data_IF_471365324168
#
_entry.id   IF_471365324168
#
_cell.length_a   1.000
_cell.length_b   1.000
_cell.length_c   1.000
_cell.angle_alpha   90.00
_cell.angle_beta   90.00
_cell.angle_gamma   90.00
#
_symmetry.space_group_name_H-M   'P 1'
#
loop_
_entity.id
_entity.type
_entity.pdbx_description
1 polymer ?
#
# COMPACT_ATOMS: atom_id res chain seq x y z
N UNK A 1 2.75 15.83 -9.05
CA UNK A 1 2.50 14.52 -9.13
C UNK A 1 1.73 14.88 -7.55
N UNK A 2 0.65 13.90 -7.21
CA UNK A 2 0.10 13.73 -6.23
C UNK A 2 1.17 13.44 -5.53
N UNK A 3 0.84 14.04 -3.51
CA UNK A 3 1.88 13.70 -2.50
C UNK A 3 1.05 12.89 -1.41
N UNK A 4 1.74 12.00 -1.24
CA UNK A 4 0.75 10.49 -0.15
C UNK A 4 1.39 11.11 0.99
N UNK A 5 0.50 11.04 2.09
CA UNK A 5 1.21 11.43 3.54
C UNK A 5 0.36 10.18 4.89
N UNK A 6 0.81 10.66 5.71
CA UNK A 6 0.14 9.42 6.91
C UNK A 6 0.24 11.16 8.09
N UNK A 7 -1.26 10.59 8.62
CA UNK A 7 -1.00 11.74 9.88
C UNK A 7 -1.22 11.15 11.04
N UNK A 8 -0.63 11.14 12.30
CA UNK A 8 -1.44 11.19 13.33
C UNK A 8 -2.25 11.82 14.02
N UNK A 9 -3.26 11.48 14.10
CA UNK A 9 -4.83 12.35 14.71
C UNK A 9 -4.77 11.86 16.32
N UNK A 10 -4.66 10.85 16.35
CA UNK A 10 -4.54 10.54 17.98
C UNK A 10 -3.63 9.74 18.25
N UNK A 11 -2.75 9.66 19.29
CA UNK A 11 -1.95 9.27 19.82
C UNK A 11 -2.17 8.13 20.99
N UNK A 12 -3.53 7.97 21.01
CA UNK A 12 -4.22 6.94 22.16
C UNK A 12 -3.22 6.17 22.86
N UNK A 13 -3.75 4.59 23.33
CA UNK A 13 -2.67 3.78 24.04
C UNK A 13 -2.66 3.25 23.26
N UNK A 14 -0.76 2.36 24.10
CA UNK A 14 -0.28 1.61 23.12
C UNK A 14 -1.07 0.23 22.91
N UNK A 15 -2.49 0.19 23.48
CA UNK A 15 -2.87 -1.43 23.81
C UNK A 15 -3.90 -1.36 22.82
N UNK A 16 -4.69 -0.17 21.98
CA UNK A 16 -5.65 0.48 21.38
C UNK A 16 -5.03 0.75 20.13
N UNK A 17 -3.85 0.64 19.83
CA UNK A 17 -2.96 1.46 18.44
C UNK A 17 -3.53 3.16 18.46
N UNK A 18 -2.83 4.03 17.34
CA UNK A 18 -2.92 5.19 17.34
C UNK A 18 -3.72 5.30 16.06
N UNK A 19 -4.86 6.29 16.32
CA UNK A 19 -5.56 6.66 15.32
C UNK A 19 -4.76 7.51 13.76
N UNK A 20 -4.81 7.23 12.97
CA UNK A 20 -3.87 7.60 11.71
C UNK A 20 -5.03 8.27 10.83
N UNK A 21 -4.39 8.52 9.53
CA UNK A 21 -5.16 9.41 8.48
C UNK A 21 -4.27 9.04 6.77
N UNK A 22 -4.46 7.97 6.35
CA UNK A 22 -3.50 8.15 5.03
C UNK A 22 -4.28 9.32 4.08
N UNK A 23 -3.72 9.65 3.87
CA UNK A 23 -3.76 11.11 2.49
C UNK A 23 -3.33 11.29 1.69
N UNK A 24 -4.07 11.45 0.11
CA UNK A 24 -3.45 11.68 -1.20
C UNK A 24 -3.58 13.40 -1.15
N UNK A 25 -3.18 14.06 -1.38
CA UNK A 25 -2.98 15.29 -2.11
C UNK A 25 -2.97 15.49 -3.23
N UNK A 26 -3.43 16.21 -4.29
CA UNK A 26 -3.78 16.09 -5.51
C UNK A 26 -4.45 17.50 -5.99
N UNK A 27 -3.58 18.09 -6.85
CA UNK A 27 -4.30 19.54 -7.83
C UNK A 27 -4.87 20.11 -6.36
N UNK A 28 -4.11 20.68 -4.87
CA UNK A 28 -4.14 21.14 -4.10
C UNK A 28 -6.08 20.69 -3.22
N UNK A 29 -6.22 19.64 -3.66
CA UNK A 29 -7.63 18.81 -3.31
C UNK A 29 -7.02 17.85 -1.99
N UNK A 30 -7.12 17.43 -1.05
CA UNK A 30 -6.72 16.41 0.23
C UNK A 30 -7.68 15.30 0.02
N UNK A 31 -7.64 14.25 0.08
CA UNK A 31 -8.69 13.24 -0.06
C UNK A 31 -7.81 12.14 1.01
N UNK A 32 -8.56 11.83 1.99
CA UNK A 32 -8.62 10.48 3.01
C UNK A 32 -8.88 9.20 2.17
N UNK A 33 -7.68 8.81 2.32
CA UNK A 33 -7.64 7.39 1.37
C UNK A 33 -8.32 5.81 2.41
N UNK A 34 -7.49 6.15 3.71
CA UNK A 34 -7.63 5.53 5.17
C UNK A 34 -7.79 6.43 6.39
N UNK A 35 -8.53 5.91 7.13
CA UNK A 35 -8.58 6.48 8.27
C UNK A 35 -9.38 5.57 9.61
N UNK A 36 -8.05 5.10 10.43
CA UNK A 36 -8.25 3.53 11.50
C UNK A 36 -7.25 3.66 12.44
N UNK A 37 -7.55 2.63 13.20
CA UNK A 37 -6.72 2.74 14.61
C UNK A 37 -5.09 1.40 13.91
N UNK A 38 -4.12 1.62 14.08
CA UNK A 38 -2.81 0.81 13.74
C UNK A 38 -2.02 0.93 14.71
N UNK A 39 -1.16 0.30 14.61
CA UNK A 39 0.45 0.21 15.41
C UNK A 39 1.23 1.04 14.45
N UNK A 40 1.30 2.50 14.92
CA UNK A 40 1.94 3.72 14.03
C UNK A 40 2.99 3.34 13.89
N UNK A 41 3.99 3.02 14.84
CA UNK A 41 5.56 2.20 14.64
C UNK A 41 5.63 1.41 13.89
N UNK A 42 4.79 0.30 13.96
CA UNK A 42 4.92 -0.72 12.96
C UNK A 42 4.94 -0.58 11.69
N UNK A 43 3.95 0.10 11.12
CA UNK A 43 3.63 1.18 9.84
C UNK A 43 4.31 1.73 9.46
N UNK A 44 5.00 2.70 9.96
CA UNK A 44 6.36 3.06 9.59
C UNK A 44 7.40 2.38 9.28
N UNK A 45 7.83 2.01 10.47
CA UNK A 45 8.89 0.31 9.96
C UNK A 45 8.39 -0.57 8.97
N UNK A 46 7.51 -1.18 8.98
CA UNK A 46 7.36 -1.69 7.60
C UNK A 46 7.50 -0.75 5.93
N UNK A 47 6.74 -0.04 6.12
CA UNK A 47 7.11 1.37 5.16
C UNK A 47 8.74 0.92 4.61
N UNK A 48 9.48 1.48 5.90
CA UNK A 48 11.29 1.60 5.61
C UNK A 48 11.80 0.25 5.06
N UNK A 49 11.26 -0.71 6.03
CA UNK A 49 11.97 -1.72 5.57
C UNK A 49 11.58 -2.66 4.63
N UNK A 50 10.45 -2.25 3.77
CA UNK A 50 10.02 -2.49 2.29
C UNK A 50 10.17 -1.49 1.00
N UNK A 51 11.19 -0.19 1.65
CA UNK A 51 11.73 0.77 0.99
C UNK A 51 12.16 0.36 -0.93
N UNK A 52 12.62 -0.32 -0.55
CA UNK A 52 13.50 -0.75 -1.94
C UNK A 52 12.70 -1.70 -2.65
N UNK A 53 12.07 -2.69 -2.28
CA UNK A 53 10.73 -3.94 -2.86
C UNK A 53 9.75 -2.76 -3.41
N UNK A 54 9.28 -1.90 -2.56
CA UNK A 54 8.33 -0.96 -3.00
C UNK A 54 8.37 0.03 -4.43
N UNK A 55 10.15 0.38 -4.04
CA UNK A 55 10.36 1.00 -5.68
C UNK A 55 10.92 -0.28 -6.73
N UNK A 56 11.42 -1.26 -6.84
CA UNK A 56 11.83 -1.81 -8.06
C UNK A 56 10.89 -2.69 -8.14
N UNK A 57 10.36 -3.65 -7.01
CA UNK A 57 9.69 -4.96 -7.34
C UNK A 57 8.18 -4.91 -8.08
N UNK A 58 8.21 -5.60 -9.61
CA UNK A 58 6.85 -5.54 -10.36
C UNK A 58 5.95 -6.83 -9.79
N UNK A 59 5.10 -6.77 -10.63
CA UNK A 59 4.13 -7.81 -10.15
C UNK A 59 4.80 -8.95 -10.67
N UNK A 60 4.78 -10.28 -10.11
CA UNK A 60 5.28 -11.15 -10.86
C UNK A 60 4.58 -11.78 -11.39
N UNK A 61 3.94 -12.23 -12.10
CA UNK A 61 2.62 -12.65 -13.43
C UNK A 61 2.10 -11.85 -14.25
N UNK A 62 2.24 -12.40 -15.52
CA UNK A 62 0.74 -11.69 -16.65
C UNK A 62 0.71 -10.00 -16.42
N UNK A 63 1.08 -9.37 -15.57
CA UNK A 63 0.42 -7.84 -15.56
C UNK A 63 0.85 -7.27 -16.44
N UNK A 64 -0.42 -6.47 -16.79
CA UNK A 64 -1.17 -5.78 -18.26
C UNK A 64 -0.63 -4.06 -17.15
N UNK A 65 0.23 -3.39 -17.89
CA UNK A 65 0.42 -2.18 -17.18
C UNK A 65 -0.55 -1.03 -17.31
N UNK A 66 -1.69 -1.01 -17.67
CA UNK A 66 -2.75 -0.13 -18.44
C UNK A 66 -3.87 -0.44 -16.66
N UNK A 67 -3.88 -1.41 -16.11
CA UNK A 67 -4.44 -1.85 -14.65
C UNK A 67 -3.76 -0.95 -13.40
N UNK A 68 -4.40 -0.55 -12.42
CA UNK A 68 -4.26 -1.04 -10.93
C UNK A 68 -3.43 -1.54 -10.99
N UNK A 69 -2.57 -1.77 -9.63
CA UNK A 69 -2.01 -2.84 -9.36
C UNK A 69 -2.80 -3.54 -8.20
N UNK A 70 -4.08 -2.88 -7.49
CA UNK A 70 -4.96 -3.87 -6.49
C UNK A 70 -5.91 -4.44 -7.83
N UNK A 71 -5.98 -3.89 -9.04
CA UNK A 71 -6.71 -4.37 -9.87
C UNK A 71 -6.02 -6.03 -10.34
N UNK A 72 -4.75 -5.52 -11.12
CA UNK A 72 -3.91 -6.63 -10.84
C UNK A 72 -3.60 -7.79 -10.17
N UNK A 73 -3.23 -7.37 -9.14
CA UNK A 73 -3.36 -8.30 -8.18
C UNK A 73 -4.53 -9.19 -8.03
N UNK A 74 -5.86 -8.36 -7.60
CA UNK A 74 -6.91 -9.27 -7.81
C UNK A 74 -7.08 -10.33 -9.01
N UNK A 75 -7.16 -9.67 -10.58
CA UNK A 75 -7.54 -10.75 -11.61
C UNK A 75 -6.22 -11.72 -11.67
N UNK A 76 -5.29 -11.48 -11.26
CA UNK A 76 -4.29 -12.65 -10.96
C UNK A 76 -5.34 -13.76 -10.19
N UNK A 77 -5.38 -13.24 -8.78
CA UNK A 77 -5.72 -14.02 -7.57
C UNK A 77 -7.24 -14.86 -8.37
N UNK A 78 -7.94 -14.44 -8.98
CA UNK A 78 -9.34 -14.94 -9.65
C UNK A 78 -8.74 -15.97 -10.69
N UNK A 79 -7.75 -15.90 -11.40
CA UNK A 79 -7.46 -16.88 -11.97
C UNK A 79 -5.98 -17.53 -11.85
N UNK A 80 -5.81 -17.90 -10.78
CA UNK A 80 -4.77 -18.18 -9.96
C UNK A 80 -4.70 -19.57 -9.69
N UNK A 81 -3.94 -20.58 -10.59
CA UNK A 81 -3.32 -21.74 -10.35
C UNK A 81 -3.31 -21.91 -8.97
N UNK A 82 -3.99 -22.29 -7.85
CA UNK A 82 -3.45 -22.56 -6.65
C UNK A 82 -3.03 -23.60 -6.85
N UNK A 83 -2.73 -24.70 -7.66
CA UNK A 83 -2.06 -26.01 -7.63
C UNK A 83 -0.16 -25.62 -7.85
N UNK A 84 -0.61 -24.36 -8.31
CA UNK A 84 1.30 -24.06 -8.61
C UNK A 84 2.02 -22.94 -7.47
N UNK A 85 2.50 -23.96 -6.74
CA UNK A 85 3.18 -23.46 -5.68
C UNK A 85 4.57 -22.47 -5.65
N UNK A 86 4.88 -22.19 -6.65
CA UNK A 86 5.89 -21.62 -7.37
C UNK A 86 4.94 -19.87 -7.63
N UNK A 87 4.05 -19.96 -8.08
CA UNK A 87 2.93 -18.80 -8.38
C UNK A 87 2.63 -18.04 -7.15
N UNK A 88 2.02 -19.32 -6.18
CA UNK A 88 1.39 -18.97 -4.89
C UNK A 88 2.50 -17.85 -4.14
N UNK A 89 3.97 -18.49 -4.46
CA UNK A 89 5.01 -18.34 -3.24
C UNK A 89 5.25 -16.62 -3.47
N UNK A 90 5.67 -16.53 -4.61
CA UNK A 90 6.09 -15.11 -5.67
C UNK A 90 4.62 -13.77 -5.38
N UNK A 91 3.59 -14.92 -5.71
CA UNK A 91 2.67 -13.78 -4.91
C UNK A 91 2.60 -13.26 -3.37
N UNK A 92 2.46 -13.83 -2.83
CA UNK A 92 2.75 -13.86 -1.24
C UNK A 92 3.88 -12.98 -0.96
N UNK A 93 4.97 -12.92 -1.42
CA UNK A 93 6.45 -12.57 -1.22
C UNK A 93 5.95 -11.11 -1.45
N UNK A 94 5.18 -10.27 -3.11
CA UNK A 94 5.06 -9.77 -3.54
C UNK A 94 4.30 -8.79 -2.87
N UNK A 95 2.80 -9.51 -2.24
CA UNK A 95 1.97 -8.92 -1.60
C UNK A 95 2.67 -8.42 -0.33
N UNK A 96 3.69 -9.20 0.44
CA UNK A 96 4.41 -9.13 1.56
C UNK A 96 5.12 -7.90 1.65
N UNK A 97 5.11 -7.05 1.18
CA UNK A 97 5.93 -5.67 1.08
C UNK A 97 5.12 -5.01 0.15
N UNK A 98 4.26 -4.91 -0.42
CA UNK A 98 3.06 -3.90 -1.19
C UNK A 98 1.70 -3.88 -0.81
N UNK A 99 1.22 -4.76 0.23
CA UNK A 99 0.03 -4.16 1.17
C UNK A 99 -0.17 -4.06 2.16
N UNK A 100 -0.54 -2.74 2.49
CA UNK A 100 -0.64 -2.40 3.99
C UNK A 100 -1.38 -2.91 4.52
N UNK A 101 -2.00 -4.06 4.02
CA UNK A 101 -2.48 -4.93 5.36
C UNK A 101 -1.54 -5.52 5.83
N UNK A 102 -0.59 -5.84 5.09
CA UNK A 102 0.91 -6.91 6.15
C UNK A 102 1.38 -5.62 7.34
N UNK A 103 1.21 -4.69 6.98
CA UNK A 103 2.04 -3.66 7.97
C UNK A 103 0.71 -3.73 9.24
N UNK A 104 -0.35 -3.65 9.32
CA UNK A 104 -1.48 -3.81 10.18
C UNK A 104 -1.87 -4.63 10.46
N UNK A 105 -1.34 -5.88 11.02
CA UNK A 105 -1.22 -7.07 11.43
C UNK A 105 -2.36 -7.20 12.45
N UNK A 106 -3.61 -7.53 12.52
CA UNK A 106 -4.86 -7.45 13.78
C UNK A 106 -5.83 -6.22 13.60
N UNK A 107 -5.67 -5.66 13.00
CA UNK A 107 -6.43 -4.38 12.43
C UNK A 107 -7.05 -4.55 11.21
N UNK A 108 -8.42 -4.25 10.96
CA UNK A 108 -9.36 -4.17 9.57
C UNK A 108 -9.21 -3.10 8.56
N UNK A 109 -7.33 -3.72 8.37
CA UNK A 109 -6.56 -2.56 7.22
C UNK A 109 -7.46 -3.21 5.76
N UNK A 110 -7.72 -2.45 4.91
CA UNK A 110 -8.02 -2.20 3.94
C UNK A 110 -7.24 -2.94 2.94
N UNK A 111 -7.20 -3.67 1.49
CA UNK A 111 -6.09 -4.50 0.97
C UNK A 111 -5.84 -3.38 -0.43
N UNK A 112 -5.22 -2.12 0.36
CA UNK A 112 -4.42 -1.00 -0.48
C UNK A 112 -3.16 -1.59 -0.37
N UNK A 113 -2.80 -1.43 -2.12
CA UNK A 113 -1.44 -1.79 -2.38
C UNK A 113 -1.20 -0.48 -2.78
N UNK A 114 0.47 -0.41 -2.43
CA UNK A 114 1.50 0.28 -3.34
C UNK A 114 2.34 0.11 -3.86
N UNK A 115 2.93 0.61 -4.46
CA UNK A 115 4.27 0.33 -5.21
C UNK A 115 4.24 0.85 -6.75
N UNK A 116 5.10 0.18 -7.59
CA UNK A 116 5.58 0.66 -8.99
C UNK A 116 4.64 0.37 -9.99
N UNK A 117 4.17 1.01 -11.03
CA UNK A 117 3.23 1.02 -11.85
C UNK A 117 3.84 1.43 -13.06
N UNK A 118 4.58 0.20 -13.55
CA UNK A 118 5.25 0.70 -15.13
C UNK A 118 6.50 1.79 -14.95
N UNK A 119 6.64 3.33 -15.19
CA UNK A 119 7.28 4.30 -14.89
C UNK A 119 7.02 5.39 -13.60
N UNK A 120 5.71 4.85 -13.34
CA UNK A 120 5.21 5.77 -12.05
C UNK A 120 4.92 4.83 -11.00
N UNK A 121 4.78 5.60 -9.42
CA UNK A 121 4.20 4.98 -8.78
C UNK A 121 3.03 4.94 -8.01
N UNK A 122 2.23 4.59 -7.86
CA UNK A 122 0.76 4.29 -7.19
C UNK A 122 0.66 3.41 -5.53
N UNK A 123 -0.44 4.21 -5.20
CA UNK A 123 -1.34 3.56 -4.42
C UNK A 123 -2.38 3.21 -4.72
N UNK A 124 -3.28 2.06 -4.75
CA UNK A 124 -4.25 1.63 -5.27
C UNK A 124 -5.31 0.59 -4.52
N UNK A 125 -6.76 0.63 -4.75
CA UNK A 125 -7.77 -0.01 -3.72
C UNK A 125 -8.54 -1.19 -4.79
N UNK A 126 -8.93 -1.62 -4.68
CA UNK A 126 -9.33 -2.45 -5.47
C UNK A 126 -10.51 -3.85 -4.82
N UNK A 127 -11.73 -3.70 -4.82
CA UNK A 127 -12.86 -4.47 -4.29
C UNK A 127 -14.48 -4.36 -4.75
N UNK A 128 -14.91 -4.73 -3.94
CA UNK A 128 -16.33 -4.75 -4.45
C UNK A 128 -16.98 -3.70 -4.04
N UNK A 129 -16.56 -2.44 -3.06
CA UNK A 129 -17.31 -1.58 -2.54
C UNK A 129 -16.65 -0.17 -2.81
N UNK A 130 -15.28 -0.45 -3.08
CA UNK A 130 -14.11 0.93 -3.29
C UNK A 130 -13.36 0.55 -4.91
N UNK A 131 -13.11 1.33 -5.47
CA UNK A 131 -11.60 1.53 -6.20
C UNK A 131 -11.51 2.58 -6.02
N UNK A 132 -9.91 2.75 -6.38
CA UNK A 132 -9.61 3.90 -6.71
C UNK A 132 -7.92 4.15 -6.89
N UNK A 133 -7.37 4.88 -7.42
CA UNK A 133 -5.89 4.99 -8.15
C UNK A 133 -5.47 6.15 -8.15
N UNK A 134 -4.29 6.35 -7.49
CA UNK A 134 -3.32 7.51 -7.07
C UNK A 134 -2.00 7.60 -7.52
N UNK A 135 -1.32 8.32 -7.98
CA UNK A 135 -0.21 8.52 -8.65
C UNK A 135 0.55 9.52 -8.01
N UNK A 136 1.91 9.23 -7.36
CA UNK A 136 2.21 10.08 -6.25
C UNK A 136 3.95 9.82 -6.50
N UNK A 137 4.78 10.74 -5.69
CA UNK A 137 5.88 11.45 -5.64
C UNK A 137 6.69 10.08 -4.50
N UNK A 138 7.02 9.38 -4.71
CA UNK A 138 7.83 7.75 -4.26
C UNK A 138 8.69 8.56 -3.15
N UNK A 139 9.78 9.13 -3.51
CA UNK A 139 10.69 9.69 -2.90
C UNK A 139 10.74 10.56 -1.64
N UNK A 140 9.72 11.75 -2.19
CA UNK A 140 9.04 12.68 -1.07
C UNK A 140 8.43 11.70 0.02
N UNK A 141 7.57 11.37 -0.55
CA UNK A 141 6.52 10.05 0.81
C UNK A 141 7.38 9.23 1.17
N UNK A 142 9.12 8.97 0.87
CA UNK A 142 10.09 8.49 1.87
C UNK A 142 10.47 9.01 2.41
N UNK A 143 11.26 10.15 1.90
CA UNK A 143 12.09 11.48 2.61
C UNK A 143 11.02 11.56 3.84
N UNK A 144 9.54 11.75 3.95
CA UNK A 144 9.22 11.99 5.00
C UNK A 144 8.70 11.23 6.10
N UNK A 145 8.51 10.52 5.39
CA UNK A 145 9.01 8.81 6.89
C UNK A 145 9.98 8.94 7.43
N UNK A 146 10.72 8.63 6.74
CA UNK A 146 12.82 8.95 7.37
C UNK A 146 12.71 10.31 8.67
N UNK A 147 11.73 11.15 8.34
CA UNK A 147 11.77 11.90 9.78
C UNK A 147 10.79 11.38 10.57
N UNK A 148 9.89 10.73 10.53
CA UNK A 148 8.99 10.23 11.43
C UNK A 148 9.37 8.96 12.24
N UNK A 149 10.01 8.38 11.57
CA UNK A 149 11.13 7.38 12.65
C UNK A 149 12.00 7.32 13.49
#
# INVERSE_FOLDING_TARGET
>A
MGRLNIRLLDIGSLDDGQLIDLTMEENGSLKSLFKGRVDFQLLIEWFLDNEEDIKSLEIPVGYLTDTSIAEGIHSIYENLDVDNDEVVDKMFDYRSSHCLRFASRGTDFPEIYIGKNGVRYEISIFNECEQWRYFFDIDDFFDELKLLS
#
